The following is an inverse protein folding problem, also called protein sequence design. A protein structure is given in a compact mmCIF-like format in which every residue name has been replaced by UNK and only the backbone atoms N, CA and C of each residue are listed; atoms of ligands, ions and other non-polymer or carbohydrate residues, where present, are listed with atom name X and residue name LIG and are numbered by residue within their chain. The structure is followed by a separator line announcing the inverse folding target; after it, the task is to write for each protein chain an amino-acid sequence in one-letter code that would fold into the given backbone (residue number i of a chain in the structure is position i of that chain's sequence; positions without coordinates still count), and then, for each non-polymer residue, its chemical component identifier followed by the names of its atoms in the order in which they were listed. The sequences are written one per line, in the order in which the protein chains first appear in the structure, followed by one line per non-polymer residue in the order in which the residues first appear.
data_IF_244912814363
#
_entry.id   IF_244912814363
#
_cell.length_a   1.000
_cell.length_b   1.000
_cell.length_c   1.000
_cell.angle_alpha   90.00
_cell.angle_beta   90.00
_cell.angle_gamma   90.00
#
_symmetry.space_group_name_H-M   'P 1'
#
loop_
_entity.id
_entity.type
_entity.pdbx_description
1 polymer ?
#
# COMPACT_ATOMS: atom_id res chain seq x y z
N UNK A 1 -3.26 -15.14 -18.38
CA UNK A 1 -2.17 -14.43 -17.74
C UNK A 1 -1.82 -12.96 -17.99
N UNK A 2 -1.43 -11.95 -16.92
CA UNK A 2 -1.23 -10.60 -17.23
C UNK A 2 0.21 -11.21 -17.55
N UNK A 3 0.79 -9.87 -18.52
CA UNK A 3 2.23 -9.62 -18.44
C UNK A 3 2.81 -8.66 -19.06
N UNK A 4 3.62 -8.10 -18.34
CA UNK A 4 4.52 -6.71 -18.76
C UNK A 4 5.56 -6.69 -19.41
N UNK A 5 5.71 -6.38 -20.76
CA UNK A 5 6.74 -6.24 -21.74
C UNK A 5 7.28 -4.72 -20.79
N UNK A 6 8.87 -5.37 -21.52
CA UNK A 6 10.01 -3.93 -21.10
C UNK A 6 9.22 -2.05 -20.82
N UNK A 7 8.53 -1.82 -22.18
CA UNK A 7 8.09 -0.79 -23.03
C UNK A 7 6.97 -0.23 -21.48
N UNK A 8 6.57 -0.98 -20.72
CA UNK A 8 5.80 -0.89 -19.29
C UNK A 8 4.14 -1.50 -19.65
N UNK A 9 4.09 -1.77 -20.65
CA UNK A 9 2.86 -2.08 -21.12
C UNK A 9 2.10 -3.62 -20.53
N UNK A 10 1.33 -3.56 -20.39
CA UNK A 10 0.87 -4.92 -19.79
C UNK A 10 -0.43 -5.83 -20.56
N UNK A 11 -0.49 -7.01 -20.73
CA UNK A 11 -1.01 -7.48 -22.01
C UNK A 11 -1.63 -8.49 -21.21
N UNK A 12 -3.21 -9.08 -21.30
CA UNK A 12 -3.34 -10.12 -21.15
C UNK A 12 -3.11 -11.26 -22.18
N UNK A 13 -2.41 -12.10 -21.36
CA UNK A 13 -1.95 -13.45 -22.63
C UNK A 13 -2.49 -14.86 -22.12
N UNK A 14 -2.75 -15.86 -22.93
CA UNK A 14 -2.38 -17.04 -22.64
C UNK A 14 -1.92 -18.00 -22.20
N UNK A 15 -2.21 -18.68 -20.99
CA UNK A 15 -0.53 -18.74 -20.44
C UNK A 15 0.26 -19.89 -21.20
N UNK A 16 -0.19 -20.74 -22.05
CA UNK A 16 1.32 -21.32 -22.88
C UNK A 16 1.77 -20.01 -23.59
N UNK A 17 1.60 -19.37 -24.19
CA UNK A 17 2.31 -18.25 -24.64
C UNK A 17 3.24 -16.96 -23.67
N UNK A 18 2.39 -16.80 -22.66
CA UNK A 18 3.14 -15.66 -21.60
C UNK A 18 3.98 -16.58 -20.92
N UNK A 19 3.76 -18.36 -20.53
CA UNK A 19 5.10 -18.68 -20.23
C UNK A 19 6.36 -18.83 -21.47
N UNK A 20 6.27 -18.75 -22.58
CA UNK A 20 7.14 -18.83 -23.51
C UNK A 20 7.52 -17.37 -23.79
N UNK A 21 6.73 -16.65 -23.73
CA UNK A 21 7.64 -15.36 -23.59
C UNK A 21 8.40 -15.20 -21.82
N UNK A 22 8.02 -15.13 -21.25
CA UNK A 22 8.63 -15.35 -19.41
C UNK A 22 9.96 -16.18 -20.02
N UNK A 23 10.13 -17.35 -20.41
CA UNK A 23 11.07 -18.22 -20.40
C UNK A 23 11.83 -17.85 -20.94
N UNK A 24 11.97 -16.57 -22.56
CA UNK A 24 12.59 -16.12 -23.33
C UNK A 24 13.14 -14.98 -22.71
N UNK A 25 12.41 -14.31 -21.97
CA UNK A 25 13.13 -13.14 -21.26
C UNK A 25 12.22 -11.69 -22.18
N UNK A 26 11.59 -11.79 -22.66
CA UNK A 26 10.76 -10.78 -23.39
C UNK A 26 9.68 -9.69 -22.39
N UNK A 27 9.26 -10.63 -21.45
CA UNK A 27 7.53 -10.15 -20.80
C UNK A 27 8.57 -10.45 -19.03
N UNK A 28 7.01 -10.05 -17.87
CA UNK A 28 7.53 -10.15 -16.80
C UNK A 28 5.99 -10.49 -16.46
N UNK A 29 5.95 -11.83 -15.11
CA UNK A 29 4.53 -12.07 -14.93
C UNK A 29 4.28 -10.50 -14.27
N UNK A 30 2.64 -10.68 -14.17
CA UNK A 30 1.98 -9.50 -13.36
C UNK A 30 1.40 -10.43 -12.23
N UNK A 31 1.81 -10.16 -10.83
CA UNK A 31 0.91 -10.91 -10.04
C UNK A 31 -0.76 -10.43 -10.44
N UNK A 32 -1.67 -11.01 -10.09
CA UNK A 32 -3.09 -10.58 -9.76
C UNK A 32 -2.85 -9.87 -8.57
N UNK A 33 -3.61 -8.18 -8.52
CA UNK A 33 -3.80 -8.23 -6.99
C UNK A 33 -4.53 -8.87 -5.77
N UNK A 34 -5.33 -9.95 -6.48
CA UNK A 34 -5.75 -10.93 -5.03
C UNK A 34 -4.64 -12.09 -4.72
N UNK A 35 -3.43 -12.17 -4.83
CA UNK A 35 -2.56 -12.96 -4.44
C UNK A 35 -1.38 -12.12 -3.54
N UNK A 36 -1.80 -11.00 -3.30
CA UNK A 36 -0.74 -10.35 -2.23
C UNK A 36 -0.96 -11.40 -0.91
N UNK A 37 -0.40 -11.83 -0.28
CA UNK A 37 -0.39 -12.29 1.21
C UNK A 37 -1.20 -11.49 1.55
N UNK A 38 -1.87 -11.71 2.68
CA UNK A 38 -2.53 -11.24 3.64
C UNK A 38 -1.17 -11.56 4.78
N UNK A 39 -0.27 -10.48 4.98
CA UNK A 39 0.64 -10.65 6.08
C UNK A 39 -0.36 -10.21 7.02
N UNK A 40 -0.49 -11.02 7.95
CA UNK A 40 -0.92 -10.24 9.42
C UNK A 40 -0.23 -9.65 9.66
N UNK A 41 -0.85 -8.13 9.81
CA UNK A 41 -0.01 -7.19 10.53
C UNK A 41 0.61 -7.53 12.08
N UNK A 42 1.50 -7.96 12.19
CA UNK A 42 2.25 -8.44 13.46
C UNK A 42 1.93 -6.80 13.92
N UNK A 43 1.15 -6.40 14.78
CA UNK A 43 0.89 -5.62 15.50
C UNK A 43 1.50 -5.97 17.07
N UNK A 44 2.76 -5.81 17.22
CA UNK A 44 3.24 -6.30 18.44
C UNK A 44 3.58 -4.80 19.23
N UNK A 45 2.20 -4.42 19.76
CA UNK A 45 1.94 -3.39 20.12
C UNK A 45 3.15 -3.49 21.66
N UNK A 46 4.27 -3.00 21.83
CA UNK A 46 4.83 -2.83 23.32
C UNK A 46 3.94 -2.76 24.40
N UNK A 47 3.46 -3.57 25.19
CA UNK A 47 2.68 -3.17 26.44
C UNK A 47 3.56 -1.97 27.48
N UNK A 48 3.11 -0.50 27.10
CA UNK A 48 3.72 0.10 28.19
C UNK A 48 2.99 0.61 28.98
N UNK A 49 2.62 -0.50 30.03
CA UNK A 49 2.18 -0.65 31.50
C UNK A 49 2.90 0.33 32.70
N UNK A 50 2.74 1.06 33.23
CA UNK A 50 1.85 1.58 34.21
C UNK A 50 2.71 3.34 34.72
N UNK A 51 2.47 3.97 35.48
CA UNK A 51 0.93 4.79 36.30
C UNK A 51 0.90 6.07 35.86
N UNK A 52 -0.23 7.01 35.95
CA UNK A 52 -0.87 8.51 37.10
C UNK A 52 0.26 9.11 37.15
N UNK A 53 -0.16 10.26 37.12
CA UNK A 53 -0.63 11.30 37.18
C UNK A 53 -1.04 12.38 36.42
N UNK A 54 -1.72 13.09 36.71
CA UNK A 54 -3.12 13.82 35.61
C UNK A 54 -2.11 15.50 35.75
N UNK A 55 -2.85 16.13 34.41
CA UNK A 55 -3.47 17.48 34.58
C UNK A 55 -3.94 18.03 32.70
N UNK A 56 -5.24 17.93 33.41
CA UNK A 56 -5.37 19.03 31.80
C UNK A 56 -5.04 20.30 31.67
N UNK A 57 -4.86 21.21 31.34
CA UNK A 57 -5.40 22.24 30.35
C UNK A 57 -4.94 22.40 28.97
N UNK A 58 -6.94 22.54 28.58
CA UNK A 58 -7.29 23.63 27.45
C UNK A 58 -6.93 23.70 26.19
N UNK A 59 -8.10 23.73 25.88
CA UNK A 59 -8.21 23.59 23.99
C UNK A 59 -7.52 25.17 23.25
N UNK A 60 -7.03 24.94 22.37
CA UNK A 60 -6.29 25.98 21.67
C UNK A 60 -7.04 26.57 20.49
N UNK A 61 -7.54 28.01 20.80
CA UNK A 61 -8.73 28.63 19.81
C UNK A 61 -7.70 28.46 18.81
N UNK A 62 -8.94 28.43 17.37
CA UNK A 62 -8.25 28.61 16.24
C UNK A 62 -8.27 29.69 15.58
N UNK A 63 -7.16 30.26 14.97
CA UNK A 63 -6.86 32.09 13.96
C UNK A 63 -8.00 31.91 13.49
N UNK A 64 -8.81 33.74 13.58
CA UNK A 64 -9.99 33.85 12.54
C UNK A 64 -9.03 34.51 11.77
N UNK A 65 -9.57 33.88 10.58
CA UNK A 65 -9.51 34.68 9.30
C UNK A 65 -10.83 35.41 9.11
N UNK A 66 -10.82 36.73 8.91
CA UNK A 66 -12.23 37.07 8.52
C UNK A 66 -11.81 38.65 7.80
N UNK A 67 -12.41 38.62 6.56
CA UNK A 67 -12.61 40.27 5.68
C UNK A 67 -13.56 40.29 6.17
N UNK A 68 -13.75 41.82 6.46
CA UNK A 68 -14.54 43.02 6.21
C UNK A 68 -14.33 44.49 6.77
N UNK A 69 -14.05 45.91 5.87
CA UNK A 69 -15.13 46.14 5.03
C UNK A 69 -14.09 47.04 4.48
#
# INVERSE_FOLDING_TARGET
MRVKGDNGLIFDVVDTVATGLIAAGYVEQVPDEQTLPTTPASNDETPDNDPDAGTDPAPQKPPKGGKTT
#
